data_IF_870291159450
#
_entry.id   IF_870291159450
#
_cell.length_a   1.000
_cell.length_b   1.000
_cell.length_c   1.000
_cell.angle_alpha   90.00
_cell.angle_beta   90.00
_cell.angle_gamma   90.00
#
_symmetry.space_group_name_H-M   'P 1'
#
loop_
_entity.id
_entity.type
_entity.pdbx_description
1 polymer ?
#
# COMPACT_ATOMS: atom_id res chain seq x y z
N UNK A 1 57.37 6.28 5.85
CA UNK A 1 56.79 5.20 5.25
C UNK A 1 55.90 4.59 6.43
N UNK A 2 55.51 5.22 7.55
CA UNK A 2 54.36 4.73 8.57
C UNK A 2 53.08 5.42 7.75
N UNK A 3 53.11 6.59 6.69
CA UNK A 3 52.12 7.17 6.43
C UNK A 3 50.92 6.93 5.90
N UNK A 4 51.91 5.92 4.81
CA UNK A 4 51.05 5.44 3.50
C UNK A 4 50.83 4.15 3.96
N UNK A 5 50.63 3.42 5.05
CA UNK A 5 49.97 2.01 5.57
C UNK A 5 48.97 2.67 5.80
N UNK A 6 49.12 3.96 6.95
CA UNK A 6 47.70 4.67 7.10
C UNK A 6 46.39 4.82 6.22
N UNK A 7 46.98 5.59 5.44
CA UNK A 7 46.28 5.75 4.39
C UNK A 7 45.57 4.78 3.60
N UNK A 8 45.84 3.42 3.26
CA UNK A 8 45.82 2.30 3.21
C UNK A 8 44.60 1.27 4.14
N UNK A 9 44.72 1.50 5.04
CA UNK A 9 43.80 1.03 6.00
C UNK A 9 42.81 1.79 6.09
N UNK A 10 42.55 3.22 5.90
CA UNK A 10 41.89 4.07 6.12
C UNK A 10 40.67 4.28 4.80
N UNK A 11 41.77 3.92 3.80
CA UNK A 11 40.23 3.45 2.47
C UNK A 11 39.81 1.92 2.75
N UNK A 12 40.79 1.35 3.06
CA UNK A 12 40.19 -0.26 2.87
C UNK A 12 39.24 -0.32 4.58
N UNK A 13 39.15 0.36 5.01
CA UNK A 13 37.69 0.70 6.00
C UNK A 13 36.77 1.42 5.80
N UNK A 14 37.03 2.49 4.83
CA UNK A 14 36.05 3.40 4.78
C UNK A 14 35.18 2.86 3.75
N UNK A 15 35.80 1.74 3.09
CA UNK A 15 35.05 0.56 1.73
C UNK A 15 34.27 0.14 1.68
N UNK A 16 34.63 -0.79 3.18
CA UNK A 16 34.26 -1.66 3.84
C UNK A 16 33.14 -1.54 4.47
N UNK A 17 33.18 -0.05 5.26
CA UNK A 17 31.82 0.62 5.80
C UNK A 17 30.69 1.18 4.99
N UNK A 18 31.18 1.33 3.22
CA UNK A 18 30.44 1.85 2.14
C UNK A 18 29.84 0.90 1.41
N UNK A 19 30.53 -0.38 1.67
CA UNK A 19 29.99 -1.87 1.22
C UNK A 19 28.79 -2.19 2.49
N UNK A 20 28.83 -1.80 3.62
CA UNK A 20 28.23 -3.29 4.39
C UNK A 20 27.19 -2.02 4.58
N UNK A 21 27.16 -0.29 4.31
CA UNK A 21 25.86 0.49 4.52
C UNK A 21 25.11 0.42 3.45
N UNK A 22 26.10 0.04 2.16
CA UNK A 22 24.65 -0.10 0.82
C UNK A 22 24.45 -1.86 0.46
N UNK A 23 25.22 -2.51 1.32
CA UNK A 23 24.30 -4.22 1.55
C UNK A 23 23.04 -4.02 2.09
N UNK A 24 23.09 -3.12 3.25
CA UNK A 24 21.97 -2.96 4.04
C UNK A 24 21.19 -1.99 3.99
N UNK A 25 21.38 -1.55 2.98
CA UNK A 25 20.57 -0.19 2.50
C UNK A 25 19.45 -0.88 1.80
N UNK A 26 20.23 -2.20 0.73
CA UNK A 26 19.26 -2.83 -0.06
C UNK A 26 18.20 -3.76 0.29
N UNK A 27 19.31 -4.41 1.57
CA UNK A 27 17.90 -5.49 2.24
C UNK A 27 16.61 -4.57 2.55
N UNK A 28 17.12 -3.50 3.43
CA UNK A 28 16.30 -2.38 4.17
C UNK A 28 15.06 -2.31 3.13
N UNK A 29 15.57 -1.31 1.76
CA UNK A 29 14.34 -1.29 0.92
C UNK A 29 13.67 -2.45 0.61
N UNK A 30 14.23 -3.88 0.22
CA UNK A 30 13.31 -4.86 -0.23
C UNK A 30 12.38 -5.14 0.97
N UNK A 31 12.42 -4.72 2.42
CA UNK A 31 11.89 -5.41 3.37
C UNK A 31 11.08 -4.06 3.33
N UNK A 32 11.31 -3.05 3.39
CA UNK A 32 10.00 -1.80 3.42
C UNK A 32 9.05 -1.71 2.19
N UNK A 33 9.42 -2.17 1.12
CA UNK A 33 8.30 -2.56 0.12
C UNK A 33 7.53 -3.63 0.30
N UNK A 34 7.89 -4.79 1.11
CA UNK A 34 7.37 -6.00 1.29
C UNK A 34 6.11 -5.82 2.44
N UNK A 35 6.65 -5.18 3.39
CA UNK A 35 5.92 -4.75 4.49
C UNK A 35 4.67 -3.27 3.60
N UNK A 36 5.54 -2.48 3.41
CA UNK A 36 4.33 -1.21 2.43
C UNK A 36 3.13 -2.03 1.87
N UNK A 37 3.24 -2.81 1.20
CA UNK A 37 2.66 -3.76 0.19
C UNK A 37 1.93 -4.77 0.94
N UNK A 38 2.01 -4.89 1.63
CA UNK A 38 1.34 -6.23 2.90
C UNK A 38 0.19 -5.29 3.49
N UNK A 39 0.66 -4.23 4.24
CA UNK A 39 -0.29 -3.60 5.09
C UNK A 39 -1.25 -2.43 3.63
N UNK A 40 -1.05 -1.98 2.96
CA UNK A 40 -1.86 -1.49 1.92
C UNK A 40 -2.83 -2.88 1.39
N UNK A 41 -2.63 -3.81 1.25
CA UNK A 41 -3.41 -5.13 0.91
C UNK A 41 -4.66 -5.29 1.87
N UNK A 42 -3.69 -5.13 3.30
CA UNK A 42 -4.34 -5.28 4.26
C UNK A 42 -5.49 -4.41 4.40
N UNK A 43 -5.26 -3.48 4.61
CA UNK A 43 -6.03 -2.07 4.32
C UNK A 43 -7.16 -2.13 3.52
N UNK A 44 -7.05 -2.34 2.28
CA UNK A 44 -7.87 -2.43 0.79
C UNK A 44 -8.82 -3.72 1.40
N UNK A 45 -8.31 -4.96 1.72
CA UNK A 45 -9.17 -5.78 1.90
C UNK A 45 -10.69 -5.63 3.43
N UNK A 46 -9.86 -4.59 4.19
CA UNK A 46 -10.61 -4.52 5.49
C UNK A 46 -11.68 -3.36 4.91
N UNK A 47 -10.90 -2.53 4.49
CA UNK A 47 -12.40 -1.56 4.02
C UNK A 47 -13.30 -2.29 2.99
N UNK A 48 -12.88 -2.95 2.23
CA UNK A 48 -13.45 -3.62 1.33
C UNK A 48 -14.89 -4.17 2.10
N UNK A 49 -14.12 -5.65 2.94
CA UNK A 49 -14.59 -6.23 3.66
C UNK A 49 -16.22 -5.45 4.17
N UNK A 50 -15.70 -4.27 4.78
CA UNK A 50 -16.61 -3.54 5.98
C UNK A 50 -17.63 -2.80 5.10
N UNK A 51 -17.12 -2.00 3.83
CA UNK A 51 -18.18 -1.62 2.55
C UNK A 51 -18.65 -2.72 1.94
N UNK A 52 -18.51 -3.88 1.78
CA UNK A 52 -19.20 -4.92 1.25
C UNK A 52 -20.66 -5.18 2.02
N UNK A 53 -19.86 -5.27 3.44
CA UNK A 53 -21.27 -5.74 4.92
C UNK A 53 -22.10 -4.46 4.87
N UNK A 54 -22.13 -3.35 4.52
CA UNK A 54 -22.79 -2.65 4.10
C UNK A 54 -24.20 -2.97 2.83
N UNK A 55 -23.11 -2.93 1.53
CA UNK A 55 -23.46 -2.87 -0.09
C UNK A 55 -24.64 -3.88 0.35
N UNK A 56 -24.51 -5.45 1.16
CA UNK A 56 -25.06 -6.39 1.26
C UNK A 56 -26.29 -5.94 1.31
N UNK A 57 -26.43 -4.61 2.73
CA UNK A 57 -27.92 -4.62 3.08
C UNK A 57 -28.52 -3.74 1.96
N UNK A 58 -27.50 -2.56 1.24
CA UNK A 58 -28.44 -1.69 0.37
C UNK A 58 -28.67 -2.18 -1.19
N UNK A 59 -28.65 -3.86 -1.09
CA UNK A 59 -28.42 -4.57 -2.53
C UNK A 59 -29.64 -4.89 -2.15
N UNK A 60 -30.02 -5.78 -1.10
CA UNK A 60 -31.29 -7.04 -0.62
C UNK A 60 -32.29 -5.28 -0.48
N UNK A 61 -31.96 -4.28 0.35
CA UNK A 61 -33.22 -3.20 -0.09
C UNK A 61 -33.48 -2.36 -1.21
N UNK A 62 -32.82 -2.67 -2.24
CA UNK A 62 -32.87 -2.13 -3.64
C UNK A 62 -32.76 -0.77 -3.54
N UNK A 63 -31.87 -0.28 -2.48
CA UNK A 63 -31.08 1.42 -1.98
C UNK A 63 -30.22 1.55 -3.15
N UNK A 64 -30.26 2.12 -3.89
CA UNK A 64 -28.79 2.74 -4.91
C UNK A 64 -28.19 3.70 -4.51
N UNK A 65 -29.44 4.92 -3.69
CA UNK A 65 -28.40 6.22 -3.53
C UNK A 65 -27.70 5.51 -1.80
N UNK A 66 -27.56 4.52 -1.20
CA UNK A 66 -26.92 3.38 -0.39
C UNK A 66 -26.00 3.27 -0.71
N UNK A 67 -25.82 2.60 -1.64
CA UNK A 67 -24.46 1.88 -2.75
C UNK A 67 -23.75 3.22 -3.06
N UNK A 68 -23.72 4.39 -3.72
CA UNK A 68 -23.52 5.79 -3.94
C UNK A 68 -23.00 6.15 -3.29
N UNK A 69 -23.56 6.81 -1.77
CA UNK A 69 -22.83 6.85 -0.15
C UNK A 69 -21.87 6.00 -0.38
N UNK A 70 -22.09 4.90 0.05
CA UNK A 70 -20.79 4.03 0.65
C UNK A 70 -19.26 3.82 -0.28
N UNK A 71 -19.77 4.29 -1.82
CA UNK A 71 -18.64 4.04 -2.80
C UNK A 71 -18.16 6.00 -2.62
N UNK A 72 -19.49 6.85 -2.50
CA UNK A 72 -18.66 8.39 -2.31
C UNK A 72 -17.76 8.55 -1.11
N UNK A 73 -18.38 7.84 0.06
CA UNK A 73 -17.74 8.11 1.54
C UNK A 73 -16.26 7.14 1.86
N UNK A 74 -16.44 5.77 1.30
CA UNK A 74 -15.21 4.90 0.81
C UNK A 74 -13.99 5.54 0.34
N UNK A 75 -14.05 5.80 -0.67
CA UNK A 75 -13.13 6.76 -1.92
C UNK A 75 -12.74 8.44 -0.79
N UNK A 76 -13.79 8.96 -0.24
CA UNK A 76 -13.41 10.55 0.42
C UNK A 76 -13.02 10.28 1.63
N UNK A 77 -12.97 9.41 2.77
CA UNK A 77 -11.93 9.08 3.52
C UNK A 77 -10.94 8.64 3.54
N UNK A 78 -10.35 8.05 2.47
CA UNK A 78 -8.91 7.74 2.40
C UNK A 78 -8.79 7.88 0.97
N UNK A 79 -8.03 8.76 1.32
CA UNK A 79 -6.89 9.86 -0.11
C UNK A 79 -6.03 8.52 -1.27
N UNK A 80 -5.50 7.50 -0.74
CA UNK A 80 -4.83 6.63 -1.08
C UNK A 80 -5.46 6.19 -1.84
N UNK A 81 -7.03 6.01 -2.00
CA UNK A 81 -7.88 5.39 -2.88
C UNK A 81 -8.42 5.80 -4.36
N UNK A 82 -7.81 5.54 -5.41
CA UNK A 82 -8.01 5.90 -6.39
C UNK A 82 -9.43 5.82 -7.22
N UNK A 83 -9.91 4.78 -6.67
CA UNK A 83 -11.26 3.75 -7.49
C UNK A 83 -11.55 3.36 -6.37
N UNK A 84 -12.78 3.04 -6.73
CA UNK A 84 -14.00 2.29 -5.68
C UNK A 84 -14.64 1.85 -6.44
N UNK A 85 -15.48 0.83 -5.89
CA UNK A 85 -17.07 0.27 -7.25
C UNK A 85 -17.14 -0.74 -6.21
N UNK A 86 -18.62 -1.14 -6.45
CA UNK A 86 -19.45 -2.13 -5.66
C UNK A 86 -19.73 -2.79 -6.60
N UNK A 87 -19.60 -4.31 -7.16
CA UNK A 87 -20.07 -5.33 -8.10
C UNK A 87 -20.59 -6.37 -7.59
N UNK A 88 -22.53 -6.78 -8.42
CA UNK A 88 -22.54 -8.01 -8.48
C UNK A 88 -21.89 -8.62 -8.45
N UNK A 89 -22.45 -10.32 -8.36
CA UNK A 89 -21.56 -11.82 -8.31
C UNK A 89 -21.18 -11.78 -9.93
N UNK A 90 -21.88 -11.04 -10.64
CA UNK A 90 -22.00 -11.94 -12.15
C UNK A 90 -20.81 -10.24 -12.47
N UNK A 91 -20.04 -9.42 -11.80
CA UNK A 91 -19.06 -8.34 -12.22
C UNK A 91 -19.85 -7.45 -12.44
N UNK A 92 -20.92 -7.25 -12.52
CA UNK A 92 -21.39 -5.93 -12.92
C UNK A 92 -21.67 -4.87 -11.95
N UNK A 93 -20.95 -3.53 -12.51
CA UNK A 93 -21.05 -2.47 -11.47
C UNK A 93 -22.31 -2.04 -11.13
N UNK A 94 -22.73 -2.01 -9.96
CA UNK A 94 -23.30 -1.42 -9.34
C UNK A 94 -23.92 0.31 -8.38
N UNK A 95 -22.46 0.22 -8.09
CA UNK A 95 -22.09 2.00 -7.81
C UNK A 95 -20.49 2.04 -7.71
N UNK A 96 -19.74 3.09 -8.33
CA UNK A 96 -19.24 3.57 -8.52
C UNK A 96 -18.27 4.86 -8.48
N UNK A 97 -16.75 4.94 -8.00
CA UNK A 97 -16.48 6.87 -7.35
C UNK A 97 -16.18 7.18 -9.19
N UNK A 98 -16.36 8.35 -9.31
CA UNK A 98 -15.48 9.14 -10.41
C UNK A 98 -14.42 9.04 -10.35
N UNK A 99 -13.40 9.24 -11.48
CA UNK A 99 -12.23 9.42 -11.30
C UNK A 99 -11.69 10.24 -10.85
#
# INVERSE_FOLDING_TARGET
MFRSIRLRLIIFVILLLILTTFAFSIVTVKIQNKTILNEIIKRAETSGKSAAAVAAYCIISEDSLGLDHIVYKGKSSNNDVEYMAIVDKKMKILAHSDI
#
